data_IF_666030047566
#
_entry.id   IF_666030047566
#
_cell.length_a   1.000
_cell.length_b   1.000
_cell.length_c   1.000
_cell.angle_alpha   90.00
_cell.angle_beta   90.00
_cell.angle_gamma   90.00
#
_symmetry.space_group_name_H-M   'P 1'
#
loop_
_entity.id
_entity.type
_entity.pdbx_description
1 polymer ?
#
# COMPACT_ATOMS: atom_id res chain seq x y z
N UNK A 1 -52.42 1.79 -12.10
CA UNK A 1 -51.44 1.57 -10.95
C UNK A 1 -50.14 1.81 -11.21
N UNK A 2 -49.94 3.55 -10.70
CA UNK A 2 -48.26 3.51 -11.32
C UNK A 2 -47.23 3.42 -10.09
N UNK A 3 -46.56 2.46 -10.59
CA UNK A 3 -45.29 2.17 -9.64
C UNK A 3 -44.78 3.42 -8.69
N UNK A 4 -44.94 4.01 -8.06
CA UNK A 4 -43.97 4.99 -7.60
C UNK A 4 -42.69 5.25 -7.15
N UNK A 5 -41.88 6.27 -8.00
CA UNK A 5 -40.80 5.99 -7.81
C UNK A 5 -39.66 5.71 -6.88
N UNK A 6 -39.07 4.44 -6.86
CA UNK A 6 -38.27 4.20 -5.95
C UNK A 6 -37.24 5.32 -5.61
N UNK A 7 -37.32 5.65 -4.46
CA UNK A 7 -36.52 6.58 -4.14
C UNK A 7 -35.23 6.80 -4.31
N UNK A 8 -34.78 7.99 -5.08
CA UNK A 8 -33.24 7.43 -5.67
C UNK A 8 -32.11 6.93 -4.13
N UNK A 9 -31.50 6.04 -4.08
CA UNK A 9 -30.73 6.54 -2.80
C UNK A 9 -30.13 7.59 -2.79
N UNK A 10 -29.65 8.71 -1.47
CA UNK A 10 -28.71 9.56 -1.46
C UNK A 10 -27.46 9.52 -1.99
N UNK A 11 -27.13 10.48 -2.52
CA UNK A 11 -25.51 10.19 -2.92
C UNK A 11 -24.40 10.14 -2.44
N UNK A 12 -23.72 9.43 -2.69
CA UNK A 12 -22.39 9.26 -1.27
C UNK A 12 -21.87 10.01 -1.04
N UNK A 13 -21.02 10.33 0.03
CA UNK A 13 -19.73 11.41 0.36
C UNK A 13 -19.14 11.54 -0.45
N UNK A 14 -19.28 12.85 -1.03
CA UNK A 14 -17.59 13.41 -2.03
C UNK A 14 -16.76 12.88 -1.21
N UNK A 15 -15.16 13.30 -1.99
CA UNK A 15 -14.17 13.21 -1.67
C UNK A 15 -13.63 13.77 -0.42
N UNK A 16 -13.85 15.12 -0.81
CA UNK A 16 -13.48 16.56 0.04
C UNK A 16 -14.33 16.01 1.93
N UNK A 17 -15.70 15.93 1.90
CA UNK A 17 -16.41 15.17 2.95
C UNK A 17 -15.52 14.05 3.41
N UNK A 18 -15.46 13.06 2.81
CA UNK A 18 -14.72 11.72 3.32
C UNK A 18 -12.89 12.66 3.84
N UNK A 19 -12.71 13.29 3.13
CA UNK A 19 -11.73 13.50 4.15
C UNK A 19 -11.90 14.29 5.07
N UNK A 20 -12.66 15.60 5.47
CA UNK A 20 -13.15 16.15 6.05
C UNK A 20 -13.12 15.48 7.47
N UNK A 21 -14.02 14.32 6.96
CA UNK A 21 -14.26 13.53 8.20
C UNK A 21 -13.31 12.41 8.75
N UNK A 22 -12.47 12.48 7.94
CA UNK A 22 -10.86 11.65 8.60
C UNK A 22 -10.43 12.35 9.24
N UNK A 23 -10.33 13.63 8.98
CA UNK A 23 -8.87 14.91 9.64
C UNK A 23 -9.91 15.38 10.91
N UNK A 24 -11.70 14.99 10.93
CA UNK A 24 -11.65 15.11 12.11
C UNK A 24 -12.05 14.17 13.65
N UNK A 25 -12.22 12.85 12.92
CA UNK A 25 -12.19 11.79 13.63
C UNK A 25 -10.71 11.38 14.34
N UNK A 26 -9.43 11.88 13.59
CA UNK A 26 -8.06 11.94 14.14
C UNK A 26 -8.22 12.75 14.98
N UNK A 27 -8.40 14.01 14.98
CA UNK A 27 -8.32 14.92 15.42
C UNK A 27 -9.03 14.63 17.45
N UNK A 28 -10.40 14.03 17.22
CA UNK A 28 -11.08 13.75 18.11
C UNK A 28 -10.35 12.01 18.83
N UNK A 29 -10.01 11.71 18.45
CA UNK A 29 -9.29 10.27 18.80
C UNK A 29 -8.15 10.81 19.52
N UNK A 30 -7.37 12.12 19.23
CA UNK A 30 -5.85 12.19 19.68
C UNK A 30 -6.68 13.32 21.11
N UNK A 31 -7.59 13.95 21.05
CA UNK A 31 -7.96 15.05 22.30
C UNK A 31 -8.60 14.10 23.26
N UNK A 32 -9.92 13.07 22.99
CA UNK A 32 -10.65 12.81 23.72
C UNK A 32 -10.44 10.71 23.12
N UNK A 33 -9.46 10.28 23.62
CA UNK A 33 -9.77 8.85 23.66
C UNK A 33 -10.69 8.06 24.08
N UNK A 34 -11.18 8.24 24.76
CA UNK A 34 -12.30 7.93 24.80
C UNK A 34 -13.77 7.79 24.03
N UNK A 35 -13.71 8.71 22.80
CA UNK A 35 -14.53 8.21 21.66
C UNK A 35 -14.20 6.94 20.68
N UNK A 36 -12.79 6.59 20.85
CA UNK A 36 -12.10 5.63 20.02
C UNK A 36 -13.65 4.56 19.96
N UNK A 37 -13.79 3.81 21.27
CA UNK A 37 -14.62 2.85 20.98
C UNK A 37 -15.70 3.01 20.30
N UNK A 38 -16.42 4.41 20.24
CA UNK A 38 -17.38 4.37 19.63
C UNK A 38 -17.19 4.35 18.02
N UNK A 39 -16.43 5.05 17.49
CA UNK A 39 -15.68 4.69 16.31
C UNK A 39 -15.19 3.40 15.94
N UNK A 40 -14.38 2.63 16.53
CA UNK A 40 -14.32 1.38 16.32
C UNK A 40 -15.25 0.78 16.24
N UNK A 41 -16.22 1.14 16.88
CA UNK A 41 -18.12 -0.10 16.91
C UNK A 41 -18.66 -0.28 15.31
N UNK A 42 -17.83 1.15 14.86
CA UNK A 42 -18.33 1.38 13.36
C UNK A 42 -17.48 0.82 12.02
N UNK A 43 -16.61 1.45 12.81
CA UNK A 43 -15.33 1.55 11.57
C UNK A 43 -14.23 0.58 11.85
N UNK A 44 -13.72 0.03 10.68
CA UNK A 44 -12.44 -0.85 10.39
C UNK A 44 -11.35 0.20 10.17
N UNK A 45 -10.05 -0.49 10.12
CA UNK A 45 -8.59 0.06 9.46
C UNK A 45 -8.83 0.56 7.90
N UNK A 46 -9.37 -0.55 7.38
CA UNK A 46 -9.59 -0.73 6.20
C UNK A 46 -10.22 0.80 5.40
N UNK A 47 -11.49 0.94 6.45
CA UNK A 47 -12.49 2.04 5.97
C UNK A 47 -11.73 3.51 5.78
N UNK A 48 -10.46 3.77 6.16
CA UNK A 48 -9.82 5.28 6.13
C UNK A 48 -8.89 5.30 5.14
N UNK A 49 -9.05 6.18 3.77
CA UNK A 49 -8.50 6.11 2.79
C UNK A 49 -6.84 6.72 2.50
N UNK A 50 -6.69 7.62 4.08
CA UNK A 50 -5.25 8.12 4.00
C UNK A 50 -4.54 7.30 5.28
N UNK A 51 -3.31 7.02 4.61
CA UNK A 51 -2.49 5.95 4.93
C UNK A 51 -1.95 6.22 6.64
N UNK A 52 -2.27 7.70 7.23
CA UNK A 52 -1.55 8.81 8.31
C UNK A 52 -2.81 8.40 9.01
N UNK A 53 -4.14 9.04 8.74
CA UNK A 53 -4.85 8.23 9.11
C UNK A 53 -5.37 7.39 9.91
N UNK A 54 -5.31 6.48 9.41
CA UNK A 54 -5.45 4.64 9.11
C UNK A 54 -4.54 4.24 10.25
N UNK A 55 -3.03 4.97 10.25
CA UNK A 55 -1.80 3.98 11.06
C UNK A 55 -2.57 4.96 12.46
N UNK A 56 -2.57 6.08 12.55
CA UNK A 56 -3.40 6.71 13.98
C UNK A 56 -4.20 5.98 14.61
N UNK A 57 -5.30 6.16 13.82
CA UNK A 57 -6.43 5.04 13.93
C UNK A 57 -6.08 3.63 14.85
N UNK A 58 -5.17 3.07 14.30
CA UNK A 58 -4.62 1.18 14.56
C UNK A 58 -3.89 1.82 16.09
N UNK A 59 -2.87 2.99 15.75
CA UNK A 59 -1.77 2.83 16.88
C UNK A 59 -2.70 3.47 18.18
N UNK A 60 -3.34 3.88 17.99
CA UNK A 60 -4.47 4.78 19.25
C UNK A 60 -5.33 3.20 19.81
N UNK A 61 -5.92 2.47 18.87
CA UNK A 61 -6.30 1.09 19.53
C UNK A 61 -5.50 0.46 20.25
N UNK A 62 -4.27 0.07 19.63
CA UNK A 62 -3.45 -0.96 20.48
C UNK A 62 -2.45 0.17 21.89
N UNK A 63 -2.40 1.76 21.70
CA UNK A 63 -2.35 2.42 22.81
C UNK A 63 -3.30 2.19 24.17
N UNK A 64 -4.58 2.54 23.54
CA UNK A 64 -5.75 1.77 25.30
C UNK A 64 -5.78 1.11 25.14
N UNK A 65 -5.35 -0.45 24.40
CA UNK A 65 -5.34 -1.97 25.01
C UNK A 65 -4.19 -1.91 25.95
N UNK A 66 -3.21 -1.73 25.64
CA UNK A 66 -1.82 -1.49 26.27
C UNK A 66 -1.70 -0.92 27.79
N UNK A 67 -3.28 -0.03 27.38
CA UNK A 67 -3.05 0.78 28.90
C UNK A 67 -2.40 2.41 28.56
N UNK A 68 -1.63 2.59 27.61
CA UNK A 68 -0.72 3.56 27.37
C UNK A 68 -1.50 5.24 27.08
N UNK A 69 -0.90 5.95 27.20
CA UNK A 69 -1.41 7.38 27.03
C UNK A 69 -1.60 7.49 25.61
N UNK A 70 -2.57 8.33 24.96
CA UNK A 70 -2.38 8.64 23.69
C UNK A 70 -2.38 9.94 23.51
N UNK A 71 -1.74 9.99 22.58
CA UNK A 71 -0.92 12.11 22.69
C UNK A 71 -0.34 11.63 20.88
N UNK A 72 0.11 12.67 19.96
CA UNK A 72 0.92 12.78 18.67
C UNK A 72 2.09 12.27 19.04
N UNK A 73 2.75 12.65 20.41
CA UNK A 73 4.39 12.20 20.25
C UNK A 73 3.93 10.88 20.57
N UNK A 74 3.03 9.96 21.40
CA UNK A 74 3.03 8.46 21.38
C UNK A 74 2.94 7.92 20.02
N UNK A 75 1.81 8.15 18.95
CA UNK A 75 1.40 8.00 17.83
C UNK A 75 2.39 7.53 16.60
N UNK A 76 3.01 9.14 16.72
CA UNK A 76 4.22 9.59 15.49
C UNK A 76 5.04 8.59 15.34
N UNK A 77 5.98 8.18 16.08
CA UNK A 77 6.86 7.19 15.63
C UNK A 77 6.25 5.83 14.99
N UNK A 78 5.13 5.08 15.64
CA UNK A 78 4.63 4.26 14.87
C UNK A 78 3.67 4.16 13.58
N UNK A 79 3.38 5.74 12.70
CA UNK A 79 2.93 6.14 11.47
C UNK A 79 3.50 6.43 10.73
N UNK A 80 2.95 7.04 9.45
CA UNK A 80 3.93 7.49 8.79
C UNK A 80 4.02 9.36 9.06
N UNK A 81 5.65 9.12 8.69
CA UNK A 81 6.24 11.06 9.16
C UNK A 81 5.59 11.88 8.09
N UNK A 82 5.09 11.87 6.74
CA UNK A 82 4.35 12.83 5.81
C UNK A 82 2.55 12.77 6.38
N UNK A 83 2.49 14.10 5.94
CA UNK A 83 0.83 13.95 5.98
C UNK A 83 0.25 14.23 4.56
N UNK A 84 -0.98 13.81 4.40
CA UNK A 84 -1.80 14.28 3.38
C UNK A 84 -1.14 15.57 1.99
N UNK A 85 -1.14 16.27 2.83
CA UNK A 85 -0.21 17.55 1.95
C UNK A 85 1.45 17.87 2.02
N UNK A 86 1.84 16.39 1.90
CA UNK A 86 3.47 16.30 1.68
C UNK A 86 4.33 16.95 2.92
N UNK A 87 3.24 17.44 3.85
CA UNK A 87 4.18 18.17 4.69
C UNK A 87 4.36 17.22 5.83
N UNK A 88 5.15 17.61 7.13
CA UNK A 88 5.33 16.71 8.26
C UNK A 88 4.39 16.27 9.24
N UNK A 89 3.99 15.24 9.33
CA UNK A 89 2.71 14.44 10.18
C UNK A 89 2.48 14.85 11.38
N UNK A 90 3.83 15.75 12.27
CA UNK A 90 3.75 16.27 13.66
C UNK A 90 2.70 17.17 13.41
N UNK A 91 3.50 18.52 12.55
CA UNK A 91 2.56 19.54 12.47
C UNK A 91 1.12 19.62 11.96
N UNK A 92 0.81 18.68 10.92
CA UNK A 92 -0.62 18.28 10.79
C UNK A 92 -1.42 17.51 11.81
N UNK A 93 -0.97 16.73 12.59
CA UNK A 93 -1.70 15.55 13.66
C UNK A 93 -1.93 16.88 14.62
N UNK A 94 -0.87 18.40 15.11
CA UNK A 94 -1.16 19.36 16.01
C UNK A 94 -2.09 20.21 15.70
N UNK A 95 -2.51 20.10 14.50
CA UNK A 95 -3.06 21.26 13.74
C UNK A 95 -4.76 20.53 13.91
N UNK A 96 -4.81 18.94 13.68
CA UNK A 96 -6.39 18.21 13.78
C UNK A 96 -7.13 18.10 15.25
N UNK A 97 -5.64 17.98 16.15
CA UNK A 97 -6.28 18.21 17.47
C UNK A 97 -6.70 19.09 18.21
N UNK A 98 -6.50 20.60 17.20
CA UNK A 98 -6.59 21.77 17.74
C UNK A 98 -8.12 22.10 16.87
N UNK A 99 -8.34 21.48 15.77
CA UNK A 99 -9.37 21.75 15.35
C UNK A 99 -10.59 20.88 15.58
N UNK A 100 -9.85 19.35 16.60
CA UNK A 100 -10.98 18.84 16.82
C UNK A 100 -12.75 18.84 17.13
N UNK A 101 -13.80 18.56 16.76
CA UNK A 101 -15.02 18.59 17.07
C UNK A 101 -15.27 18.11 18.33
N UNK A 102 -16.17 18.56 18.93
CA UNK A 102 -17.32 17.39 20.11
C UNK A 102 -17.24 16.00 19.78
N UNK A 103 -16.95 15.48 20.59
CA UNK A 103 -17.41 13.51 20.81
C UNK A 103 -18.51 13.95 20.58
N UNK A 104 -19.53 14.41 20.58
CA UNK A 104 -21.03 14.47 19.86
C UNK A 104 -20.74 14.27 18.14
N UNK A 105 -20.19 13.91 17.72
CA UNK A 105 -19.79 14.37 16.35
C UNK A 105 -19.20 12.72 15.93
N UNK A 106 -18.76 12.55 16.80
CA UNK A 106 -18.04 10.77 16.82
C UNK A 106 -19.09 9.51 15.71
N UNK A 107 -20.03 9.28 16.19
CA UNK A 107 -20.74 8.50 15.35
C UNK A 107 -21.25 8.77 13.78
N UNK A 108 -21.48 10.14 13.68
CA UNK A 108 -22.06 10.83 12.37
C UNK A 108 -21.11 10.70 11.51
N UNK A 109 -19.87 11.29 11.96
CA UNK A 109 -18.75 10.96 11.27
C UNK A 109 -18.37 9.55 10.85
N UNK A 110 -18.21 9.17 11.56
CA UNK A 110 -18.00 7.54 11.55
C UNK A 110 -18.81 6.60 10.66
N UNK A 111 -20.22 7.25 10.64
CA UNK A 111 -21.21 6.36 9.48
C UNK A 111 -21.02 7.05 8.17
N UNK A 112 -20.62 8.21 8.35
CA UNK A 112 -20.39 9.15 6.62
C UNK A 112 -19.17 8.11 6.20
N UNK A 113 -18.26 8.02 6.83
CA UNK A 113 -16.74 7.28 6.51
C UNK A 113 -16.69 5.58 6.16
N UNK A 114 -18.05 5.33 6.72
CA UNK A 114 -18.45 3.85 6.56
C UNK A 114 -19.38 3.64 5.12
N UNK A 115 -20.33 4.67 5.21
CA UNK A 115 -20.83 4.88 3.98
C UNK A 115 -20.38 5.03 2.22
N UNK A 116 -19.02 5.92 3.06
CA UNK A 116 -17.88 6.34 1.99
C UNK A 116 -17.45 4.70 1.12
N UNK A 117 -16.69 3.94 2.30
CA UNK A 117 -16.08 3.00 2.13
C UNK A 117 -16.90 1.67 1.44
N UNK A 118 -18.42 1.83 2.38
CA UNK A 118 -19.11 0.63 1.28
C UNK A 118 -19.23 1.10 -0.23
N UNK A 119 -19.88 2.66 -0.84
CA UNK A 119 -19.40 2.89 -1.89
C UNK A 119 -18.25 2.28 -2.53
N UNK A 120 -17.08 2.61 -2.25
CA UNK A 120 -15.90 1.84 -2.97
C UNK A 120 -15.86 0.89 -2.53
N UNK A 121 -15.98 0.07 -2.12
CA UNK A 121 -16.30 -1.90 -2.42
C UNK A 121 -17.54 -2.20 -2.56
N UNK A 122 -18.40 -1.30 -3.62
CA UNK A 122 -19.79 -2.34 -3.73
C UNK A 122 -19.46 -3.12 -4.92
N UNK A 123 -20.70 -3.87 -5.05
CA UNK A 123 -21.17 -4.67 -6.17
C UNK A 123 -20.51 -4.19 -7.75
N UNK A 124 -20.82 -2.87 -7.66
CA UNK A 124 -20.44 -2.06 -8.96
C UNK A 124 -19.32 -1.76 -9.21
N UNK A 125 -18.11 -1.97 -7.79
CA UNK A 125 -17.04 -1.75 -8.00
C UNK A 125 -15.80 -3.00 -8.49
N UNK A 126 -16.21 -4.01 -8.03
CA UNK A 126 -15.84 -5.52 -8.21
C UNK A 126 -15.92 -6.05 -9.95
N UNK A 127 -17.69 -5.78 -10.36
CA UNK A 127 -17.82 -5.91 -11.57
C UNK A 127 -17.69 -5.34 -12.42
N UNK A 128 -16.83 -4.06 -12.91
CA UNK A 128 -16.93 -2.91 -13.69
C UNK A 128 -15.44 -3.36 -14.90
N UNK A 129 -15.60 -2.82 -16.23
CA UNK A 129 -14.83 -2.94 -17.00
C UNK A 129 -14.01 -1.59 -16.70
N UNK A 130 -12.80 -1.89 -15.84
CA UNK A 130 -11.88 -1.15 -15.43
C UNK A 130 -11.54 -0.21 -16.63
N UNK A 131 -11.37 -0.79 -17.86
CA UNK A 131 -11.01 0.16 -19.11
C UNK A 131 -11.82 0.94 -19.35
N UNK A 132 -12.88 0.66 -19.48
CA UNK A 132 -14.24 1.79 -20.35
C UNK A 132 -14.24 2.46 -19.13
N UNK A 133 -14.44 2.43 -17.91
CA UNK A 133 -14.77 3.26 -16.58
C UNK A 133 -13.49 4.49 -16.74
N UNK A 134 -11.99 3.55 -16.59
CA UNK A 134 -11.08 4.06 -16.33
C UNK A 134 -10.84 5.51 -17.85
N UNK A 135 -11.39 5.36 -18.77
CA UNK A 135 -11.44 5.94 -19.82
C UNK A 135 -13.08 6.97 -19.92
N UNK A 136 -13.32 6.88 -19.01
CA UNK A 136 -14.97 7.66 -19.49
C UNK A 136 -14.37 8.48 -18.21
N UNK A 137 -13.47 8.23 -16.98
CA UNK A 137 -13.19 9.24 -15.99
C UNK A 137 -12.02 10.19 -16.55
N UNK A 138 -11.16 9.61 -17.14
CA UNK A 138 -10.56 10.52 -18.48
C UNK A 138 -11.17 10.98 -19.20
N UNK A 139 -12.20 10.74 -19.74
CA UNK A 139 -12.81 11.63 -20.91
C UNK A 139 -13.72 13.22 -20.22
N UNK A 140 -14.12 12.90 -18.51
CA UNK A 140 -15.05 13.67 -17.94
C UNK A 140 -14.01 14.88 -17.41
N UNK A 141 -12.55 13.96 -17.02
CA UNK A 141 -11.82 14.93 -16.72
C UNK A 141 -11.05 15.94 -17.88
N UNK A 142 -10.82 15.41 -19.27
CA UNK A 142 -10.47 16.50 -20.25
C UNK A 142 -11.60 17.47 -20.54
N UNK A 143 -12.60 17.00 -20.06
CA UNK A 143 -13.92 18.00 -20.80
C UNK A 143 -14.18 18.74 -19.33
N UNK A 144 -13.29 18.85 -17.88
CA UNK A 144 -13.63 19.60 -16.71
C UNK A 144 -14.92 19.28 -16.10
N UNK A 145 -15.36 18.07 -16.46
CA UNK A 145 -16.71 17.82 -15.57
C UNK A 145 -16.14 17.12 -14.40
N UNK A 146 -15.84 17.84 -13.09
CA UNK A 146 -15.12 17.77 -12.11
C UNK A 146 -16.45 16.44 -11.38
N UNK A 147 -17.73 17.29 -11.43
CA UNK A 147 -18.74 16.88 -10.86
C UNK A 147 -19.49 15.74 -11.19
N UNK A 148 -18.86 14.69 -11.79
CA UNK A 148 -18.69 13.74 -12.77
C UNK A 148 -18.28 12.21 -12.43
N UNK A 149 -17.12 12.78 -11.67
CA UNK A 149 -16.12 11.73 -11.52
C UNK A 149 -16.37 11.09 -10.37
N UNK A 150 -16.57 9.51 -10.30
CA UNK A 150 -16.15 9.00 -9.18
C UNK A 150 -14.96 9.45 -8.59
N UNK A 151 -14.55 9.81 -7.77
CA UNK A 151 -14.06 10.85 -7.60
C UNK A 151 -13.17 9.75 -5.77
N UNK A 152 -13.78 9.24 -5.46
CA UNK A 152 -13.39 8.71 -4.02
C UNK A 152 -12.46 7.02 -4.82
N UNK A 153 -13.33 6.26 -6.16
CA UNK A 153 -12.79 5.24 -6.67
C UNK A 153 -11.63 5.64 -7.74
N UNK A 154 -11.60 7.06 -7.98
CA UNK A 154 -10.67 7.27 -8.70
C UNK A 154 -9.44 7.51 -8.14
N UNK A 155 -9.54 7.78 -6.65
CA UNK A 155 -8.31 8.04 -5.47
C UNK A 155 -7.43 6.85 -5.42
N UNK A 156 -8.24 5.35 -5.18
CA UNK A 156 -7.97 4.45 -4.92
C UNK A 156 -7.24 3.58 -6.14
N UNK A 157 -7.84 3.80 -7.51
CA UNK A 157 -7.06 3.73 -9.11
C UNK A 157 -6.21 4.30 -8.60
N UNK A 158 -5.90 5.35 -8.77
CA UNK A 158 -4.40 6.25 -9.06
C UNK A 158 -3.40 5.34 -8.15
N UNK A 159 -3.88 5.51 -6.23
CA UNK A 159 -2.80 4.46 -5.42
C UNK A 159 -2.72 3.36 -5.69
N UNK A 160 -3.89 2.48 -6.16
CA UNK A 160 -3.06 1.20 -6.61
C UNK A 160 -2.63 0.57 -7.91
N UNK A 161 -2.37 1.96 -8.52
CA UNK A 161 -1.58 1.87 -9.68
C UNK A 161 -0.13 2.04 -9.44
N UNK A 162 0.09 3.10 -8.69
CA UNK A 162 1.49 3.19 -8.15
C UNK A 162 1.74 1.81 -6.95
N UNK A 163 0.90 1.20 -6.46
CA UNK A 163 0.71 0.24 -5.92
C UNK A 163 1.48 -0.98 -7.10
N UNK A 164 0.61 -1.24 -8.08
CA UNK A 164 1.06 -2.15 -9.00
C UNK A 164 2.49 -1.94 -9.76
N UNK A 165 3.16 -1.02 -9.72
CA UNK A 165 4.64 -0.47 -10.21
C UNK A 165 5.55 -1.04 -9.18
N UNK A 166 5.16 -0.21 -7.80
CA UNK A 166 5.58 -0.77 -7.07
C UNK A 166 5.89 -2.73 -6.74
N UNK A 167 4.68 -3.43 -7.03
CA UNK A 167 5.14 -4.47 -6.85
C UNK A 167 5.33 -5.45 -7.55
N UNK A 168 5.98 -4.78 -8.60
CA UNK A 168 6.18 -4.95 -10.04
C UNK A 168 7.88 -4.97 -9.74
N UNK A 169 8.62 -4.37 -9.43
CA UNK A 169 9.92 -4.23 -8.89
C UNK A 169 10.21 -5.24 -7.88
N UNK A 170 9.15 -5.19 -6.52
CA UNK A 170 9.45 -6.09 -5.58
C UNK A 170 9.47 -7.91 -6.54
N UNK A 171 8.54 -7.86 -6.92
CA UNK A 171 8.64 -9.17 -7.74
C UNK A 171 9.76 -9.82 -8.71
N UNK A 172 10.03 -8.42 -9.10
CA UNK A 172 11.12 -8.80 -10.78
C UNK A 172 12.95 -9.16 -8.69
N UNK A 173 12.20 -8.08 -8.29
CA UNK A 173 13.70 -8.49 -7.15
C UNK A 173 13.60 -9.57 -6.19
N UNK A 174 12.38 -10.36 -6.22
CA UNK A 174 11.87 -11.64 -5.82
C UNK A 174 12.90 -12.76 -6.49
N UNK A 175 12.30 -12.59 -7.39
CA UNK A 175 12.99 -13.86 -8.81
C UNK A 175 14.51 -13.62 -9.10
N UNK A 176 15.09 -12.64 -8.87
CA UNK A 176 16.38 -12.27 -8.92
C UNK A 176 16.53 -13.13 -7.64
N UNK A 177 16.53 -12.74 -6.64
CA UNK A 177 16.94 -12.97 -5.27
C UNK A 177 16.66 -14.80 -5.39
N UNK A 178 15.47 -15.42 -5.02
CA UNK A 178 15.23 -16.54 -5.77
C UNK A 178 16.22 -17.65 -6.29
N UNK A 179 16.82 -16.61 -7.18
CA UNK A 179 18.02 -17.57 -8.46
C UNK A 179 19.12 -17.09 -8.08
N UNK A 180 19.43 -16.08 -6.79
CA UNK A 180 20.84 -15.94 -6.41
C UNK A 180 20.90 -17.03 -5.32
N UNK A 181 20.18 -17.39 -4.59
CA UNK A 181 20.26 -18.06 -3.13
C UNK A 181 20.41 -19.65 -4.19
N UNK A 182 19.50 -19.93 -4.86
CA UNK A 182 19.55 -21.72 -5.42
C UNK A 182 21.14 -21.24 -6.54
N UNK A 183 21.40 -20.62 -7.03
CA UNK A 183 22.96 -20.32 -7.39
C UNK A 183 24.03 -20.34 -6.57
N UNK A 184 23.74 -19.95 -5.28
CA UNK A 184 25.10 -19.98 -4.52
C UNK A 184 24.64 -21.26 -3.48
N UNK A 185 23.91 -21.76 -3.13
CA UNK A 185 23.70 -23.19 -2.65
C UNK A 185 23.31 -24.57 -3.06
N UNK A 186 23.18 -24.61 -4.50
CA UNK A 186 23.30 -25.62 -5.48
C UNK A 186 24.25 -25.21 -6.60
N UNK A 187 25.42 -25.24 -6.90
CA UNK A 187 26.16 -25.18 -7.70
C UNK A 187 26.02 -25.93 -8.99
N UNK A 188 25.84 -27.56 -8.37
CA UNK A 188 25.64 -28.64 -9.10
C UNK A 188 24.71 -28.41 -9.82
N UNK A 189 23.81 -27.94 -9.52
CA UNK A 189 22.60 -27.62 -10.12
C UNK A 189 21.92 -26.80 -11.13
N UNK A 190 23.02 -25.60 -11.08
CA UNK A 190 22.87 -24.10 -11.89
C UNK A 190 22.64 -24.79 -12.92
N UNK A 191 21.39 -23.75 -13.90
CA UNK A 191 20.76 -24.11 -14.98
C UNK A 191 20.79 -22.66 -15.94
N UNK A 192 20.82 -22.38 -17.51
CA UNK A 192 20.92 -21.48 -18.15
C UNK A 192 19.63 -21.02 -18.01
N UNK A 193 18.29 -21.57 -17.68
CA UNK A 193 17.05 -21.23 -17.07
C UNK A 193 17.20 -20.11 -15.54
N UNK A 194 17.79 -20.68 -15.12
CA UNK A 194 18.20 -19.85 -13.44
C UNK A 194 18.71 -18.46 -13.82
N UNK A 195 20.14 -18.33 -14.71
CA UNK A 195 21.10 -17.63 -15.10
C UNK A 195 20.03 -16.45 -16.12
N UNK A 196 18.47 -17.11 -16.69
CA UNK A 196 18.20 -16.02 -17.68
C UNK A 196 17.06 -15.41 -16.36
N UNK A 197 16.69 -16.08 -15.95
CA UNK A 197 15.53 -15.08 -14.67
C UNK A 197 16.17 -14.48 -14.16
N UNK A 198 18.01 -14.37 -13.11
CA UNK A 198 18.68 -13.44 -12.63
C UNK A 198 18.70 -12.08 -13.62
N UNK A 199 18.93 -12.39 -15.12
CA UNK A 199 19.22 -11.36 -15.94
C UNK A 199 17.86 -10.33 -16.57
N UNK A 200 17.21 -11.43 -16.40
CA UNK A 200 15.40 -10.62 -16.84
C UNK A 200 15.70 -10.21 -15.36
N UNK A 201 15.31 -10.87 -14.45
CA UNK A 201 14.75 -9.81 -13.43
C UNK A 201 15.74 -8.44 -12.75
N UNK A 202 17.01 -8.49 -13.16
CA UNK A 202 17.14 -7.29 -13.33
C UNK A 202 17.55 -6.42 -14.37
N UNK A 203 17.06 -6.60 -15.46
CA UNK A 203 17.00 -5.59 -16.71
C UNK A 203 15.00 -5.15 -16.35
N UNK A 204 14.21 -5.89 -15.42
CA UNK A 204 12.78 -5.26 -15.62
C UNK A 204 13.20 -4.53 -14.11
N UNK A 205 13.78 -4.83 -13.21
CA UNK A 205 13.80 -3.70 -12.15
C UNK A 205 15.17 -2.67 -12.48
N UNK A 206 15.65 -2.44 -13.83
CA UNK A 206 16.88 -1.10 -14.28
C UNK A 206 15.56 -0.75 -15.48
N UNK A 207 14.71 -1.63 -15.94
CA UNK A 207 13.41 -0.35 -16.51
C UNK A 207 12.90 0.29 -16.19
N UNK A 208 12.37 -0.36 -15.00
CA UNK A 208 11.70 0.05 -13.58
C UNK A 208 11.99 1.20 -12.83
N UNK A 209 13.74 1.49 -12.71
CA UNK A 209 14.04 2.05 -12.15
C UNK A 209 14.55 3.80 -13.45
N UNK A 210 14.32 3.45 -14.31
CA UNK A 210 14.82 4.54 -15.70
C UNK A 210 13.48 4.80 -15.57
N UNK A 211 12.48 4.22 -15.69
CA UNK A 211 10.57 4.71 -15.98
C UNK A 211 9.91 5.60 -15.15
N UNK A 212 10.78 5.09 -13.41
CA UNK A 212 10.17 5.84 -12.45
C UNK A 212 11.00 5.94 -11.77
N UNK A 213 12.39 6.94 -11.39
CA UNK A 213 13.19 7.15 -10.74
C UNK A 213 12.76 7.17 -9.19
N UNK A 214 11.52 7.85 -8.68
CA UNK A 214 11.33 7.61 -7.72
C UNK A 214 11.13 6.66 -6.68
N UNK A 215 11.42 5.85 -7.47
CA UNK A 215 11.44 3.98 -6.70
C UNK A 215 12.48 3.99 -5.80
N UNK A 216 13.48 4.54 -6.19
CA UNK A 216 14.39 3.86 -5.61
C UNK A 216 15.08 4.36 -4.37
N UNK A 217 14.17 5.22 -3.50
CA UNK A 217 14.12 5.51 -2.16
C UNK A 217 13.19 4.32 -1.70
N UNK A 218 12.57 3.67 -2.13
CA UNK A 218 11.66 2.71 -1.68
C UNK A 218 12.52 0.97 -1.91
N UNK A 219 13.31 1.00 -2.12
CA UNK A 219 14.54 -0.08 -2.74
C UNK A 219 14.75 -1.08 -1.42
N UNK A 220 15.31 -0.24 -0.48
CA UNK A 220 15.54 -0.66 1.11
C UNK A 220 14.39 -1.92 1.56
N UNK A 221 12.91 -1.25 1.79
CA UNK A 221 11.74 -1.91 1.91
C UNK A 221 11.51 -3.24 0.95
N UNK A 222 11.20 -2.78 -0.24
CA UNK A 222 11.39 -3.97 -1.35
C UNK A 222 12.55 -4.94 -1.31
N UNK A 223 13.86 -4.77 -1.00
CA UNK A 223 14.35 -5.80 -1.04
C UNK A 223 14.09 -6.45 0.16
N UNK A 224 13.85 -5.85 1.28
CA UNK A 224 13.72 -6.82 2.79
C UNK A 224 12.54 -7.50 2.55
N UNK A 225 11.21 -7.05 1.99
CA UNK A 225 9.89 -8.38 1.34
C UNK A 225 10.17 -9.11 0.62
N UNK A 226 10.69 -8.54 -0.66
CA UNK A 226 11.34 -10.00 -1.75
C UNK A 226 11.97 -11.09 -1.40
N UNK A 227 13.35 -10.70 0.00
CA UNK A 227 13.99 -11.16 0.62
C UNK A 227 13.24 -12.76 1.03
N UNK A 228 12.52 -12.11 1.84
CA UNK A 228 11.97 -13.30 2.83
C UNK A 228 10.96 -14.18 1.98
N UNK A 229 10.33 -13.56 0.67
CA UNK A 229 9.50 -13.91 0.09
C UNK A 229 10.50 -15.13 -0.83
N UNK A 230 11.66 -14.67 -1.43
CA UNK A 230 12.42 -15.27 -1.92
C UNK A 230 12.80 -16.20 -1.33
N UNK A 231 13.52 -16.57 0.12
CA UNK A 231 14.30 -17.43 0.79
C UNK A 231 12.96 -18.82 1.10
N UNK A 232 11.70 -18.60 1.10
CA UNK A 232 10.70 -19.49 1.27
C UNK A 232 10.78 -19.75 -0.03
N UNK A 233 10.17 -19.36 -1.20
CA UNK A 233 10.50 -19.90 -2.41
C UNK A 233 11.94 -20.69 -3.23
N UNK A 234 12.85 -20.25 -2.88
CA UNK A 234 14.30 -21.35 -2.75
C UNK A 234 14.23 -22.79 -1.93
N UNK A 235 13.94 -22.27 -0.46
CA UNK A 235 13.48 -23.53 0.47
C UNK A 235 12.64 -24.64 -0.68
N UNK A 236 11.56 -23.98 -0.59
CA UNK A 236 10.38 -25.09 -1.16
C UNK A 236 11.00 -25.41 -2.75
N UNK A 237 12.08 -25.25 -3.32
CA UNK A 237 12.62 -25.30 -4.97
C UNK A 237 13.62 -25.81 -4.74
N UNK A 238 14.50 -25.80 -3.92
CA UNK A 238 16.15 -26.58 -3.60
C UNK A 238 15.38 -27.74 -2.49
N UNK A 239 14.77 -28.27 -1.81
CA UNK A 239 14.00 -29.26 -0.81
C UNK A 239 15.36 -29.25 -0.02
N UNK A 240 15.72 -27.94 0.53
CA UNK A 240 16.76 -27.85 1.47
C UNK A 240 15.79 -26.58 2.63
N UNK A 241 16.37 -27.01 3.96
CA UNK A 241 15.34 -25.87 4.91
C UNK A 241 15.66 -24.88 4.89
N UNK A 242 14.74 -23.72 5.54
CA UNK A 242 14.56 -22.51 5.32
C UNK A 242 16.00 -21.69 5.62
N UNK A 243 16.60 -21.95 7.41
CA UNK A 243 17.28 -21.87 7.80
C UNK A 243 18.58 -22.50 7.50
N UNK A 244 18.68 -22.50 5.85
CA UNK A 244 19.95 -22.82 5.32
C UNK A 244 20.47 -21.28 4.92
N UNK A 245 19.43 -20.81 4.65
CA UNK A 245 19.25 -19.82 3.85
C UNK A 245 19.43 -18.21 5.18
N UNK A 246 20.18 -17.65 5.03
CA UNK A 246 20.31 -16.10 6.09
C UNK A 246 18.83 -15.61 6.34
N UNK A 247 18.14 -15.01 7.75
CA UNK A 247 17.18 -14.41 8.24
C UNK A 247 17.27 -13.06 7.06
N UNK A 248 18.34 -12.32 7.40
CA UNK A 248 17.91 -10.98 6.44
C UNK A 248 19.10 -11.04 4.93
N UNK A 249 18.74 -10.76 4.07
CA UNK A 249 19.31 -10.50 2.88
C UNK A 249 20.41 -10.54 2.87
N UNK A 250 21.38 -11.30 2.45
CA UNK A 250 23.02 -11.12 2.41
C UNK A 250 23.69 -10.54 1.53
N UNK A 251 22.49 -9.82 0.53
CA UNK A 251 23.17 -9.13 -0.73
C UNK A 251 23.17 -7.54 -0.31
N UNK A 252 23.59 -6.73 -0.73
CA UNK A 252 23.51 -5.33 -1.12
C UNK A 252 22.58 -5.25 -2.22
N UNK A 253 21.62 -4.18 -2.71
CA UNK A 253 21.33 -3.86 -3.88
C UNK A 253 22.37 -3.82 -5.00
N UNK A 254 22.99 -3.25 -5.31
CA UNK A 254 24.43 -3.46 -6.11
C UNK A 254 24.91 -4.75 -6.76
N UNK A 255 25.13 -5.70 -5.29
CA UNK A 255 25.23 -6.82 -5.31
C UNK A 255 24.18 -7.79 -6.17
N UNK A 256 23.01 -7.50 -5.71
CA UNK A 256 21.70 -8.26 -6.71
C UNK A 256 21.90 -7.66 -7.65
N UNK A 257 22.24 -6.61 -8.45
CA UNK A 257 22.53 -5.88 -10.01
C UNK A 257 23.44 -6.41 -10.60
N UNK A 258 24.63 -5.92 -10.22
CA UNK A 258 25.94 -6.30 -10.72
C UNK A 258 26.25 -7.76 -10.55
N UNK A 259 26.65 -8.49 -9.99
CA UNK A 259 27.04 -9.66 -9.57
C UNK A 259 27.32 -9.90 -9.99
N UNK A 260 28.49 -11.12 -10.90
CA UNK A 260 28.96 -12.08 -12.00
C UNK A 260 28.05 -13.09 -11.99
N UNK A 261 27.13 -13.95 -12.53
CA UNK A 261 26.49 -14.89 -12.85
C UNK A 261 27.21 -15.65 -14.05
N UNK A 262 28.53 -15.94 -13.91
CA UNK A 262 29.11 -17.08 -15.03
C UNK A 262 28.77 -18.28 -15.26
N UNK A 263 27.99 -18.60 -16.67
CA UNK A 263 27.96 -19.77 -17.15
C UNK A 263 29.73 -19.81 -17.64
N UNK A 264 29.92 -21.58 -17.14
CA UNK A 264 31.49 -22.17 -18.02
C UNK A 264 31.22 -21.33 -19.41
N UNK A 265 31.65 -21.45 -20.44
CA UNK A 265 31.95 -21.31 -21.97
C UNK A 265 32.15 -22.39 -21.93
N UNK A 266 30.99 -23.71 -22.87
CA UNK A 266 31.51 -24.99 -23.16
C UNK A 266 32.50 -25.32 -24.05
N UNK A 267 33.77 -25.71 -23.37
CA UNK A 267 35.33 -25.97 -23.37
C UNK A 267 34.76 -26.22 -25.34
N UNK A 268 35.27 -25.63 -26.32
CA UNK A 268 35.29 -25.93 -27.94
C UNK A 268 36.05 -27.52 -27.24
N UNK A 269 35.63 -28.75 -27.57
CA UNK A 269 36.07 -29.65 -28.22
C UNK A 269 36.82 -29.59 -28.93
N UNK A 270 37.99 -29.44 -28.43
CA UNK A 270 38.89 -29.91 -30.07
C UNK A 270 39.12 -30.82 -30.38
#
# INVERSE_FOLDING_TARGET
MALAPKARPPAPPTLNEVFEAEQQLVGLILVEPAAYARIAAILRAEDWTQNLHRGVFEVVGRLIEEGRPVSPASVLPKVSDVAPDGGPADRYLIALVAGAPSSAFAEPLARRLAEAAHARSGPDHLDRDLYAWAYEQALALRRGQFDALDALNLAEEIEDLGGAIYNQMESALRLTLMHLLKWNHQPEKRTRSWHLSIRNGRLDVEELLERHPSLKHRLPGAIARAYRRARIDAAGETDLDEDVFPAECPYAFEEIMTRPVSWPSAGRKS
#
